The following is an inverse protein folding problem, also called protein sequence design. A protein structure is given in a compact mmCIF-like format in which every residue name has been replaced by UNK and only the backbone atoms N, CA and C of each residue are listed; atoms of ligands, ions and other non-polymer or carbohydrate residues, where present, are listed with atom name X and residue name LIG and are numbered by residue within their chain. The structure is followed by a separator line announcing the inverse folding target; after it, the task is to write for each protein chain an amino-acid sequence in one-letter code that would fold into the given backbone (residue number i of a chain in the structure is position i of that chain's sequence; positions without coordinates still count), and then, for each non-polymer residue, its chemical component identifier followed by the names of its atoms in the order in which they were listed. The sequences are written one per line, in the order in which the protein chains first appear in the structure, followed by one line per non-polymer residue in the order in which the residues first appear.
data_IF_657659242196
#
_entry.id   IF_657659242196
#
_cell.length_a   1.000
_cell.length_b   1.000
_cell.length_c   1.000
_cell.angle_alpha   90.00
_cell.angle_beta   90.00
_cell.angle_gamma   90.00
#
_symmetry.space_group_name_H-M   'P 1'
#
loop_
_entity.id
_entity.type
_entity.pdbx_description
1 polymer ?
#
# COMPACT_ATOMS: atom_id res chain seq x y z
N UNK A 1 -33.11 42.24 -5.66
CA UNK A 1 -32.11 41.69 -4.88
C UNK A 1 -31.13 40.83 -6.14
N UNK A 2 -30.25 41.00 -6.13
CA UNK A 2 -29.08 40.82 -7.43
C UNK A 2 -28.50 39.58 -7.28
N UNK A 3 -28.38 39.53 -9.29
CA UNK A 3 -27.91 37.87 -9.49
C UNK A 3 -26.79 37.48 -8.63
N UNK A 4 -25.64 38.14 -8.74
CA UNK A 4 -24.70 38.09 -8.43
C UNK A 4 -24.49 37.22 -6.63
N UNK A 5 -25.19 37.82 -5.49
CA UNK A 5 -25.41 37.25 -4.27
C UNK A 5 -25.61 35.58 -4.52
N UNK A 6 -26.87 35.38 -5.25
CA UNK A 6 -27.36 34.11 -5.33
C UNK A 6 -26.71 32.93 -6.25
N UNK A 7 -25.25 34.26 -7.03
CA UNK A 7 -24.45 32.81 -7.65
C UNK A 7 -23.54 32.12 -6.76
N UNK A 8 -23.27 32.80 -5.84
CA UNK A 8 -21.72 33.23 -4.84
C UNK A 8 -22.99 31.85 -3.73
N UNK A 9 -23.67 31.78 -3.14
CA UNK A 9 -24.64 31.33 -2.05
C UNK A 9 -24.77 29.95 -2.97
N UNK A 10 -25.44 29.81 -4.16
CA UNK A 10 -25.14 28.65 -4.73
C UNK A 10 -23.78 27.66 -5.27
N UNK A 11 -22.56 27.98 -5.26
CA UNK A 11 -21.32 27.66 -5.11
C UNK A 11 -21.26 27.33 -3.82
N UNK A 12 -21.11 27.79 -2.53
CA UNK A 12 -20.81 27.61 -1.33
C UNK A 12 -21.89 26.51 -0.88
N UNK A 13 -23.32 26.11 -1.01
CA UNK A 13 -23.90 25.13 -0.81
C UNK A 13 -23.61 23.89 -1.52
N UNK A 14 -23.15 24.14 -2.88
CA UNK A 14 -22.51 22.84 -3.65
C UNK A 14 -20.95 22.43 -3.56
N UNK A 15 -20.17 23.59 -2.88
CA UNK A 15 -18.77 23.08 -1.85
C UNK A 15 -19.17 22.36 -0.50
N UNK A 16 -20.22 22.67 -0.18
CA UNK A 16 -20.84 21.97 1.46
C UNK A 16 -21.17 20.62 0.93
N UNK A 17 -22.01 20.85 -0.25
CA UNK A 17 -22.54 19.16 -0.31
C UNK A 17 -21.19 17.92 -0.73
N UNK A 18 -20.67 18.60 -1.75
CA UNK A 18 -19.24 17.58 -1.54
C UNK A 18 -18.55 17.39 -0.81
N UNK A 19 -18.09 18.02 -0.51
CA UNK A 19 -17.52 18.06 1.35
C UNK A 19 -18.06 17.11 1.97
N UNK A 20 -19.50 17.24 2.52
CA UNK A 20 -20.13 16.03 3.45
C UNK A 20 -20.14 14.76 2.73
N UNK A 21 -20.58 14.82 1.31
CA UNK A 21 -19.95 13.71 0.29
C UNK A 21 -18.72 13.09 0.61
N UNK A 22 -17.96 13.81 0.52
CA UNK A 22 -16.10 13.29 -0.25
C UNK A 22 -15.31 12.66 1.41
N UNK A 23 -16.72 13.59 3.05
CA UNK A 23 -16.17 12.62 4.14
C UNK A 23 -16.98 12.04 4.24
N UNK A 24 -18.35 11.31 3.91
CA UNK A 24 -18.76 9.90 4.19
C UNK A 24 -18.20 8.98 3.43
N UNK A 25 -18.02 9.36 2.20
CA UNK A 25 -17.06 7.90 1.28
C UNK A 25 -15.63 7.93 2.14
N UNK A 26 -14.77 8.85 2.76
CA UNK A 26 -13.79 8.72 3.59
C UNK A 26 -13.79 7.84 4.62
N UNK A 27 -14.86 8.12 5.28
CA UNK A 27 -15.11 7.20 6.71
C UNK A 27 -15.88 5.82 6.38
N UNK A 28 -15.91 5.75 5.07
CA UNK A 28 -16.39 4.21 4.42
C UNK A 28 -15.51 3.47 4.51
N UNK A 29 -14.24 4.30 3.41
CA UNK A 29 -13.18 4.04 3.09
C UNK A 29 -12.26 3.15 3.82
N UNK A 30 -12.76 3.76 5.72
CA UNK A 30 -11.52 3.47 6.56
C UNK A 30 -12.18 2.49 7.03
N UNK A 31 -14.05 2.31 7.43
CA UNK A 31 -14.53 1.38 8.19
C UNK A 31 -14.14 -0.09 7.31
N UNK A 32 -13.98 -0.20 5.54
CA UNK A 32 -13.84 -0.87 5.02
C UNK A 32 -12.18 -1.72 5.29
N UNK A 33 -11.19 -0.24 4.98
CA UNK A 33 -9.97 -0.60 5.35
C UNK A 33 -9.53 -1.44 6.78
N UNK A 34 -10.47 -0.93 7.42
CA UNK A 34 -10.47 -1.49 9.04
C UNK A 34 -10.72 -3.45 8.99
N UNK A 35 -11.80 -3.69 8.47
CA UNK A 35 -12.57 -4.92 8.13
C UNK A 35 -11.15 -5.64 7.53
N UNK A 36 -10.70 -4.83 6.61
CA UNK A 36 -9.85 -5.26 5.49
C UNK A 36 -8.74 -6.10 5.82
N UNK A 37 -8.30 -4.75 6.98
CA UNK A 37 -7.26 -5.29 7.29
C UNK A 37 -6.90 -6.56 9.05
N UNK A 38 -8.21 -6.37 9.69
CA UNK A 38 -9.11 -7.62 10.18
C UNK A 38 -8.65 -9.30 9.22
N UNK A 39 -9.36 -9.34 8.27
CA UNK A 39 -9.35 -10.50 7.72
C UNK A 39 -8.40 -10.76 6.92
N UNK A 40 -7.18 -9.63 6.75
CA UNK A 40 -5.85 -10.37 6.06
C UNK A 40 -5.22 -10.53 7.15
N UNK A 41 -5.33 -10.56 8.39
CA UNK A 41 -4.53 -11.12 9.64
C UNK A 41 -5.16 -12.49 9.94
N UNK A 42 -6.30 -12.34 10.23
CA UNK A 42 -7.15 -13.43 10.65
C UNK A 42 -6.35 -14.82 8.99
N UNK A 43 -6.50 -14.66 7.58
CA UNK A 43 -5.88 -15.06 6.40
C UNK A 43 -4.40 -15.76 6.58
N UNK A 44 -3.79 -14.82 7.09
CA UNK A 44 -2.20 -14.73 7.77
C UNK A 44 -2.12 -16.19 8.81
N UNK A 45 -3.24 -15.75 9.73
CA UNK A 45 -3.34 -16.95 10.91
C UNK A 45 -3.21 -17.98 10.29
N UNK A 46 -4.50 -18.57 9.77
CA UNK A 46 -4.91 -19.24 9.04
C UNK A 46 -3.75 -20.21 8.09
N UNK A 47 -3.19 -19.62 7.00
CA UNK A 47 -2.27 -19.66 6.26
C UNK A 47 -1.13 -20.34 7.44
N UNK A 48 -0.66 -20.14 8.39
CA UNK A 48 0.18 -20.66 8.99
C UNK A 48 0.12 -21.57 9.92
N UNK A 49 -1.33 -21.88 10.05
CA UNK A 49 -2.04 -23.20 10.57
C UNK A 49 -2.11 -23.98 9.57
N UNK A 50 -2.82 -23.83 8.15
CA UNK A 50 -2.54 -24.48 6.92
C UNK A 50 -1.23 -25.19 6.79
N UNK A 51 -0.24 -24.33 6.87
CA UNK A 51 1.45 -24.47 6.65
C UNK A 51 1.94 -25.74 7.38
N UNK A 52 1.68 -25.62 8.89
CA UNK A 52 1.92 -26.67 9.89
C UNK A 52 1.56 -28.33 9.58
N UNK A 53 -0.07 -28.11 9.53
CA UNK A 53 -0.87 -29.01 9.53
C UNK A 53 -0.41 -29.80 7.75
N UNK A 54 -0.22 -28.84 6.55
CA UNK A 54 0.33 -29.95 5.16
C UNK A 54 1.52 -30.59 5.52
N UNK A 55 2.55 -29.61 6.46
CA UNK A 55 3.61 -30.56 6.16
C UNK A 55 4.00 -31.97 7.32
N UNK A 56 3.09 -31.83 8.51
CA UNK A 56 2.66 -32.90 9.43
C UNK A 56 2.36 -33.82 8.94
N UNK A 57 1.58 -33.58 7.92
CA UNK A 57 0.58 -34.96 7.20
C UNK A 57 0.97 -35.16 5.61
N UNK A 58 1.94 -34.67 5.16
CA UNK A 58 2.71 -34.45 4.22
C UNK A 58 1.27 -34.54 2.85
N UNK A 59 0.46 -33.46 3.07
CA UNK A 59 -0.25 -33.36 2.14
C UNK A 59 -0.19 -32.00 0.98
N UNK A 60 0.19 -31.67 -0.17
CA UNK A 60 0.89 -31.33 -0.93
C UNK A 60 0.03 -30.60 -2.03
N UNK A 61 -1.72 -31.36 -2.03
CA UNK A 61 -2.63 -30.31 -2.84
C UNK A 61 -3.80 -30.88 -1.79
N UNK A 62 -4.88 -29.46 -2.01
CA UNK A 62 -6.39 -30.34 -1.35
C UNK A 62 -7.07 -29.52 -2.36
N UNK A 63 -7.99 -30.24 -2.29
CA UNK A 63 -9.27 -30.45 -3.49
C UNK A 63 -10.13 -29.50 -2.86
N UNK A 64 -11.08 -28.55 -3.64
CA UNK A 64 -12.15 -27.55 -2.86
C UNK A 64 -13.44 -27.92 -3.70
N UNK A 65 -14.29 -28.09 -4.08
CA UNK A 65 -15.42 -27.39 -4.40
C UNK A 65 -15.04 -26.81 -5.19
N UNK A 66 -14.58 -25.52 -5.51
CA UNK A 66 -14.23 -24.22 -6.83
C UNK A 66 -12.56 -23.99 -6.83
N UNK A 67 -12.31 -25.46 -6.51
CA UNK A 67 -10.67 -25.40 -6.63
C UNK A 67 -9.77 -26.24 -5.83
N UNK A 68 -8.15 -26.05 -5.83
CA UNK A 68 -7.11 -26.23 -5.13
C UNK A 68 -6.49 -25.71 -4.65
N UNK A 69 -5.90 -25.78 -3.30
CA UNK A 69 -5.12 -25.22 -2.45
C UNK A 69 -3.69 -26.42 -3.03
N UNK A 70 -3.18 -25.78 -2.92
CA UNK A 70 -1.42 -26.14 -3.39
C UNK A 70 -0.45 -25.72 -2.61
N UNK A 71 0.41 -26.21 -1.37
CA UNK A 71 1.66 -25.75 -1.22
C UNK A 71 2.43 -25.64 -2.03
N UNK A 72 2.60 -24.76 -2.60
CA UNK A 72 4.28 -24.18 -3.55
C UNK A 72 4.80 -23.28 -3.11
N UNK A 73 6.30 -23.01 -2.71
CA UNK A 73 7.31 -22.49 -2.75
C UNK A 73 7.60 -21.08 -3.96
N UNK A 74 7.27 -20.06 -3.74
CA UNK A 74 7.67 -19.28 -4.15
C UNK A 74 8.95 -18.39 -3.89
N UNK A 75 10.08 -18.07 -5.21
CA UNK A 75 11.12 -17.07 -4.44
C UNK A 75 11.20 -16.39 -5.41
N UNK A 76 11.22 -14.97 -4.35
CA UNK A 76 10.36 -13.40 -5.35
C UNK A 76 11.97 -12.87 -4.97
N UNK A 77 12.33 -12.36 -5.85
CA UNK A 77 13.54 -11.16 -5.90
C UNK A 77 13.17 -9.75 -4.81
N UNK A 78 13.69 -9.04 -4.22
CA UNK A 78 13.66 -8.45 -3.11
C UNK A 78 13.21 -6.95 -3.94
N UNK A 79 12.19 -6.11 -3.98
CA UNK A 79 12.24 -4.80 -3.97
C UNK A 79 14.06 -3.92 -3.95
N UNK A 80 14.31 -3.42 -5.26
CA UNK A 80 15.44 -2.44 -5.18
C UNK A 80 15.47 -1.39 -4.97
N UNK A 81 15.22 -1.21 -3.40
CA UNK A 81 15.21 0.29 -2.11
C UNK A 81 16.98 0.37 -2.50
N UNK A 82 16.70 1.59 -1.82
CA UNK A 82 18.15 2.50 -1.77
C UNK A 82 19.25 1.46 -1.24
N UNK A 83 18.56 1.43 -0.05
CA UNK A 83 19.66 0.32 1.05
C UNK A 83 20.17 -0.83 0.12
N UNK A 84 18.94 -1.57 -0.41
CA UNK A 84 19.52 -2.89 -0.97
C UNK A 84 20.37 -2.73 -1.97
N UNK A 85 19.98 -1.19 -3.20
CA UNK A 85 20.74 -1.14 -3.84
C UNK A 85 22.24 -0.52 -3.64
N UNK A 86 22.67 0.14 -2.61
CA UNK A 86 24.19 0.45 -1.92
C UNK A 86 24.57 -0.92 -2.28
N UNK A 87 24.09 -1.60 -1.03
CA UNK A 87 24.39 -2.94 -0.47
C UNK A 87 24.46 -3.69 -1.46
N UNK A 88 24.25 -3.90 -3.01
CA UNK A 88 24.46 -4.88 -3.87
C UNK A 88 26.09 -3.64 -5.15
N UNK A 89 25.95 -2.65 -4.94
CA UNK A 89 26.72 -1.74 -5.37
C UNK A 89 28.30 -1.79 -4.57
N UNK A 90 27.86 -1.75 -2.94
CA UNK A 90 29.15 -2.13 -2.32
C UNK A 90 29.71 -3.34 -2.37
N UNK A 91 29.20 -4.34 -2.74
CA UNK A 91 29.71 -5.78 -2.92
C UNK A 91 30.39 -5.85 -4.71
N UNK A 92 30.35 -4.78 -5.28
CA UNK A 92 30.92 -4.63 -6.89
C UNK A 92 32.28 -4.51 -6.76
N UNK A 93 33.34 -5.90 -6.76
CA UNK A 93 34.78 -5.47 -6.76
C UNK A 93 35.24 -4.78 -7.46
N UNK A 94 34.52 -4.09 -8.37
CA UNK A 94 35.23 -2.93 -9.29
C UNK A 94 34.58 -1.78 -8.86
N UNK A 95 34.09 -1.62 -7.89
CA UNK A 95 33.22 -0.18 -7.17
C UNK A 95 33.79 0.17 -5.99
N UNK A 96 34.58 0.77 -6.15
CA UNK A 96 34.84 1.47 -4.36
C UNK A 96 33.76 2.13 -3.34
N UNK A 97 33.56 2.43 -2.23
CA UNK A 97 32.46 2.40 -1.47
C UNK A 97 31.72 4.01 -1.97
N UNK A 98 32.51 4.97 -2.32
CA UNK A 98 32.16 6.17 -2.79
C UNK A 98 31.63 6.07 -4.09
N UNK A 99 32.24 5.85 -4.92
CA UNK A 99 31.44 5.16 -6.18
C UNK A 99 30.04 4.75 -6.49
N UNK A 100 29.82 3.59 -5.18
CA UNK A 100 28.53 2.91 -5.18
C UNK A 100 27.72 3.84 -4.59
N UNK A 101 28.32 4.96 -3.90
CA UNK A 101 27.38 5.85 -2.98
C UNK A 101 26.95 6.61 -3.89
N UNK A 102 27.96 7.07 -4.64
CA UNK A 102 27.41 8.21 -6.20
C UNK A 102 26.40 7.88 -7.19
N UNK A 103 26.97 6.50 -7.31
CA UNK A 103 26.25 5.86 -8.66
C UNK A 103 24.46 5.24 -7.40
N UNK A 104 24.95 4.95 -6.66
CA UNK A 104 23.00 5.22 -5.80
C UNK A 104 22.17 6.44 -5.71
N UNK A 105 23.14 7.25 -5.12
CA UNK A 105 22.31 8.82 -5.59
C UNK A 105 22.10 8.86 -6.63
N UNK A 106 22.73 8.71 -7.52
CA UNK A 106 22.11 9.26 -8.72
C UNK A 106 21.18 8.74 -9.36
N UNK A 107 21.17 7.38 -9.51
CA UNK A 107 20.04 6.61 -9.43
C UNK A 107 18.23 7.04 -8.99
N UNK A 108 19.03 7.47 -7.46
CA UNK A 108 17.60 7.73 -6.66
C UNK A 108 17.40 8.87 -7.12
N UNK A 109 17.98 10.48 -7.23
CA UNK A 109 17.72 11.82 -7.77
C UNK A 109 17.12 11.69 -9.27
N UNK A 110 17.33 10.94 -9.88
CA UNK A 110 17.02 10.83 -11.63
C UNK A 110 15.88 9.63 -12.11
N UNK A 111 15.63 9.30 -10.95
CA UNK A 111 14.03 8.67 -10.14
C UNK A 111 12.86 9.63 -10.78
N UNK A 112 11.83 9.81 -11.78
CA UNK A 112 11.09 10.80 -11.85
C UNK A 112 10.17 10.35 -11.03
N UNK A 113 10.16 11.42 -10.15
CA UNK A 113 8.95 12.17 -9.33
C UNK A 113 7.61 12.54 -9.94
N UNK A 114 6.12 11.66 -9.55
CA UNK A 114 4.97 12.07 -10.30
C UNK A 114 3.93 12.89 -8.75
N UNK A 115 4.27 14.21 -9.30
CA UNK A 115 3.02 14.73 -8.56
C UNK A 115 1.89 14.21 -8.53
N UNK A 116 0.86 14.24 -7.69
CA UNK A 116 -0.43 14.32 -7.63
C UNK A 116 -0.43 14.77 -6.34
N UNK A 117 -1.99 16.03 -6.63
CA UNK A 117 -2.34 16.50 -5.85
C UNK A 117 -3.70 15.49 -5.32
N UNK A 118 -3.67 15.13 -3.68
CA UNK A 118 -4.29 14.83 -2.83
C UNK A 118 -5.17 15.45 -1.70
N UNK A 119 -6.41 15.46 -1.71
CA UNK A 119 -7.28 16.12 -0.43
C UNK A 119 -6.78 14.82 0.89
N UNK A 120 -6.35 15.02 1.91
CA UNK A 120 -5.95 14.36 2.88
C UNK A 120 -6.97 15.12 4.28
N UNK A 121 -7.89 14.59 4.55
CA UNK A 121 -8.21 14.03 5.93
C UNK A 121 -7.39 14.04 7.38
N UNK A 122 -6.79 15.26 7.91
CA UNK A 122 -5.94 15.06 9.37
C UNK A 122 -6.79 15.02 10.52
N UNK A 123 -7.25 13.91 11.09
CA UNK A 123 -7.62 13.44 12.54
C UNK A 123 -6.86 13.84 13.69
N UNK A 124 -7.01 14.46 14.66
CA UNK A 124 -6.47 14.59 15.97
C UNK A 124 -6.73 13.74 16.70
N UNK A 125 -6.61 12.90 17.38
CA UNK A 125 -6.76 12.21 18.90
C UNK A 125 -7.05 12.69 19.81
N UNK A 126 -8.15 13.48 20.62
CA UNK A 126 -8.05 14.51 21.67
C UNK A 126 -7.65 13.29 22.53
N UNK A 127 -6.34 13.66 22.89
CA UNK A 127 -6.18 12.72 24.72
C UNK A 127 -7.44 12.94 25.61
#
# INVERSE_FOLDING_TARGET
MNTSENGHIEENLSLVNTVKHWVTIDNQIRALNKKLRELRNDKKEQNEMMIQVMKQNNIDNFTLKDGQIQHKKQTTREPLNQKTLFTILAKHPQLDDEQAKHLNQFIHDSRSSKEKDVIVRKISDGN
#
